data_IF_204937735192
#
_entry.id   IF_204937735192
#
_cell.length_a   1.000
_cell.length_b   1.000
_cell.length_c   1.000
_cell.angle_alpha   90.00
_cell.angle_beta   90.00
_cell.angle_gamma   90.00
#
_symmetry.space_group_name_H-M   'P 1'
#
loop_
_entity.id
_entity.type
_entity.pdbx_description
1 polymer ?
#
# COMPACT_ATOMS: atom_id res chain seq x y z
N UNK A 1 -2.57 20.68 -8.41
CA UNK A 1 -1.80 20.12 -8.73
C UNK A 1 -1.87 19.23 -8.98
N UNK A 2 -1.37 18.52 -8.91
CA UNK A 2 -1.51 17.41 -9.60
C UNK A 2 -1.31 16.14 -8.04
N UNK A 3 -2.12 16.51 -7.49
CA UNK A 3 -2.04 15.57 -6.15
C UNK A 3 -3.19 14.13 -6.41
N UNK A 4 -3.78 14.45 -7.64
CA UNK A 4 -4.24 12.71 -7.70
C UNK A 4 -3.10 11.88 -8.03
N UNK A 5 -2.21 11.97 -8.28
CA UNK A 5 -1.07 11.15 -9.20
C UNK A 5 -0.70 10.28 -7.80
N UNK A 6 -0.73 10.86 -6.42
CA UNK A 6 -0.43 10.69 -5.32
C UNK A 6 -0.78 9.06 -5.07
N UNK A 7 -2.08 8.36 -6.29
CA UNK A 7 -2.31 7.18 -5.56
C UNK A 7 -1.09 6.13 -5.81
N UNK A 8 -0.40 6.80 -7.21
CA UNK A 8 0.58 5.33 -7.70
C UNK A 8 1.41 5.36 -6.51
N UNK A 9 2.01 6.53 -5.63
CA UNK A 9 2.57 6.63 -5.19
C UNK A 9 3.03 5.85 -3.75
N UNK A 10 1.38 5.42 -2.97
CA UNK A 10 0.73 5.54 -1.91
C UNK A 10 0.49 3.51 -2.27
N UNK A 11 0.50 3.30 -3.47
CA UNK A 11 0.43 2.06 -3.84
C UNK A 11 1.97 1.35 -3.74
N UNK A 12 2.74 1.85 -4.15
CA UNK A 12 4.13 1.66 -3.89
C UNK A 12 4.33 1.39 -2.89
N UNK A 13 4.31 2.68 -1.69
CA UNK A 13 5.04 2.57 -0.77
C UNK A 13 4.18 1.17 0.36
N UNK A 14 2.85 0.85 -0.40
CA UNK A 14 2.47 -0.08 0.97
C UNK A 14 2.83 -1.29 0.50
N UNK A 15 3.18 -1.67 -0.50
CA UNK A 15 3.70 -2.95 -1.25
C UNK A 15 5.04 -3.32 -0.69
N UNK A 16 5.83 -1.57 -0.59
CA UNK A 16 7.21 -1.78 -0.20
C UNK A 16 7.52 -2.19 1.64
N UNK A 17 6.78 -1.34 1.91
CA UNK A 17 5.95 -1.42 2.91
C UNK A 17 5.63 -3.01 3.76
N UNK A 18 4.96 -3.91 2.82
CA UNK A 18 4.67 -5.00 3.36
C UNK A 18 5.23 -5.86 2.83
N UNK A 19 5.89 -5.87 1.33
CA UNK A 19 6.68 -6.80 1.14
C UNK A 19 8.59 -7.10 1.40
N UNK A 20 8.80 -5.38 1.96
CA UNK A 20 10.50 -5.61 2.29
C UNK A 20 10.64 -5.01 3.78
N UNK A 21 9.78 -4.21 4.19
CA UNK A 21 9.65 -4.23 5.55
C UNK A 21 8.80 -5.06 5.91
N UNK A 22 7.95 -5.88 5.62
CA UNK A 22 7.36 -7.07 6.40
C UNK A 22 6.46 -6.18 7.71
N UNK A 23 5.49 -4.97 7.39
CA UNK A 23 5.02 -4.62 8.34
C UNK A 23 3.32 -4.99 8.62
N UNK A 24 2.93 -4.90 9.19
CA UNK A 24 1.50 -5.68 9.30
C UNK A 24 0.73 -4.19 8.83
N UNK A 25 -0.62 -4.75 8.31
CA UNK A 25 -1.39 -3.56 7.36
C UNK A 25 -1.81 -2.30 8.48
N UNK A 26 -1.55 -2.95 9.71
CA UNK A 26 -2.06 -1.82 10.71
C UNK A 26 -1.03 -0.84 10.91
N UNK A 27 0.16 -1.05 10.66
CA UNK A 27 1.46 -0.50 10.80
C UNK A 27 1.65 0.31 9.33
N UNK A 28 1.21 -0.53 8.24
CA UNK A 28 1.13 0.76 7.05
C UNK A 28 -0.16 1.09 7.00
N UNK A 29 -0.77 0.86 7.24
CA UNK A 29 -1.70 2.25 7.19
C UNK A 29 -1.62 3.64 8.06
N UNK A 30 -0.85 3.31 9.40
CA UNK A 30 -0.62 4.62 10.17
C UNK A 30 0.93 5.00 9.42
N UNK A 31 1.74 4.72 9.13
CA UNK A 31 2.69 5.00 8.13
C UNK A 31 2.44 5.96 6.94
N UNK A 32 0.81 5.13 6.11
CA UNK A 32 1.02 5.50 4.72
C UNK A 32 -0.46 7.25 5.08
N UNK A 33 -0.99 6.73 6.06
CA UNK A 33 -2.51 7.38 6.77
C UNK A 33 -3.42 7.14 5.55
N UNK A 34 -3.37 5.64 5.23
CA UNK A 34 -4.41 5.07 4.48
C UNK A 34 -5.07 4.32 5.40
N UNK A 35 -6.52 3.98 5.36
CA UNK A 35 -7.44 2.83 6.30
C UNK A 35 -6.94 1.98 5.60
N UNK A 36 -6.54 0.81 6.85
CA UNK A 36 -6.64 -0.49 6.63
C UNK A 36 -7.17 -1.72 6.00
N UNK A 37 -8.45 -0.98 5.58
CA UNK A 37 -8.94 -1.44 4.43
C UNK A 37 -8.44 -1.22 2.79
N UNK A 38 -8.27 -0.46 2.48
CA UNK A 38 -7.42 0.09 1.82
C UNK A 38 -5.85 -0.46 1.67
N UNK A 39 -5.58 -0.44 2.51
CA UNK A 39 -3.72 -1.13 3.01
C UNK A 39 -4.08 -2.94 2.24
N UNK A 40 -4.89 -3.29 3.01
CA UNK A 40 -5.28 -4.84 2.56
C UNK A 40 -5.75 -4.87 1.06
N UNK A 41 -6.77 -4.48 0.52
CA UNK A 41 -7.11 -4.08 -0.86
C UNK A 41 -5.84 -4.32 -2.11
N UNK A 42 -4.94 -2.73 -1.69
CA UNK A 42 -3.63 -2.96 -1.99
C UNK A 42 -3.17 -4.04 -2.33
N UNK A 43 -2.53 -4.65 -1.40
CA UNK A 43 -1.69 -5.52 -1.31
C UNK A 43 -2.55 -6.83 -1.74
N UNK A 44 -3.80 -7.21 -1.90
CA UNK A 44 -4.45 -8.06 -2.88
C UNK A 44 -4.10 -8.07 -4.03
N UNK A 45 -4.62 -6.98 -4.38
CA UNK A 45 -4.74 -6.95 -5.65
C UNK A 45 -3.06 -6.90 -6.37
N UNK A 46 -2.19 -6.43 -5.63
CA UNK A 46 -0.80 -6.83 -5.59
C UNK A 46 -0.58 -8.18 -6.08
N UNK A 47 -1.20 -8.96 -5.36
CA UNK A 47 -0.68 -10.43 -5.76
C UNK A 47 -1.78 -10.54 -6.27
N UNK A 48 -2.61 -10.74 -6.62
CA UNK A 48 -2.93 -11.20 -7.55
C UNK A 48 -2.84 -10.65 -9.17
N UNK A 49 -2.10 -9.91 -9.31
CA UNK A 49 -1.36 -9.18 -10.53
C UNK A 49 -0.05 -9.34 -10.86
N UNK A 50 0.56 -10.04 -9.75
CA UNK A 50 1.60 -10.73 -9.68
C UNK A 50 2.94 -9.36 -9.31
N UNK A 51 2.41 -8.35 -8.51
CA UNK A 51 3.26 -7.06 -8.89
C UNK A 51 4.23 -7.27 -7.51
N UNK A 52 3.89 -8.45 -6.68
CA UNK A 52 5.00 -8.28 -5.63
C UNK A 52 6.44 -8.51 -5.78
#
# INVERSE_FOLDING_TARGET
MPAKRNSMRKIKDVLRLKFEVRLSHEKIAAATGMPKRAVTNTVQLAVQKGLS
#
